data_IF_294298598658
#
_entry.id   IF_294298598658
#
_cell.length_a   1.000
_cell.length_b   1.000
_cell.length_c   1.000
_cell.angle_alpha   90.00
_cell.angle_beta   90.00
_cell.angle_gamma   90.00
#
_symmetry.space_group_name_H-M   'P 1'
#
loop_
_entity.id
_entity.type
_entity.pdbx_description
1 polymer ?
#
# COMPACT_ATOMS: atom_id res chain seq x y z
N UNK A 1 -1.25 17.68 0.15
CA UNK A 1 -0.72 16.45 0.06
C UNK A 1 -1.68 15.61 1.23
N UNK A 2 -1.51 15.63 2.70
CA UNK A 2 -2.18 15.12 3.44
C UNK A 2 -3.64 14.59 3.55
N UNK A 3 -4.42 15.42 2.75
CA UNK A 3 -5.68 14.84 2.59
C UNK A 3 -5.83 14.26 1.60
N UNK A 4 -5.06 14.22 0.24
CA UNK A 4 -4.74 13.29 -0.75
C UNK A 4 -4.16 12.09 -0.23
N UNK A 5 -3.36 12.12 0.35
CA UNK A 5 -2.47 10.75 1.32
C UNK A 5 -3.47 10.35 2.10
N UNK A 6 -4.22 10.54 3.03
CA UNK A 6 -5.14 10.19 3.67
C UNK A 6 -6.23 8.99 3.06
N UNK A 7 -7.47 9.96 2.08
CA UNK A 7 -8.13 9.79 1.26
C UNK A 7 -7.58 8.36 0.66
N UNK A 8 -6.62 8.14 -0.32
CA UNK A 8 -5.55 7.07 -0.92
C UNK A 8 -5.50 5.71 0.17
N UNK A 9 -5.19 6.47 1.28
CA UNK A 9 -4.77 5.64 2.24
C UNK A 9 -6.00 4.90 2.51
N UNK A 10 -7.09 5.15 3.46
CA UNK A 10 -8.35 5.01 3.51
C UNK A 10 -8.78 4.27 2.54
N UNK A 11 -8.90 4.33 1.13
CA UNK A 11 -9.31 3.74 0.32
C UNK A 11 -8.46 2.56 0.07
N UNK A 12 -6.97 2.50 0.37
CA UNK A 12 -6.81 0.71 0.07
C UNK A 12 -6.68 0.29 1.21
N UNK A 13 -6.63 0.57 2.36
CA UNK A 13 -7.24 -0.45 3.56
C UNK A 13 -8.68 -0.89 3.69
N UNK A 14 -9.27 0.34 3.07
CA UNK A 14 -10.94 -0.48 3.01
C UNK A 14 -11.26 -1.45 1.67
N UNK A 15 -11.13 -0.95 0.69
CA UNK A 15 -10.97 -1.65 -0.58
C UNK A 15 -10.45 -3.42 -0.89
N UNK A 16 -9.21 -3.12 -0.66
CA UNK A 16 -8.09 -4.46 -0.72
C UNK A 16 -8.43 -5.19 0.56
N UNK A 17 -8.60 -4.62 1.96
CA UNK A 17 -8.31 -5.10 3.10
C UNK A 17 -9.92 -5.71 3.42
N UNK A 18 -10.93 -5.36 3.07
CA UNK A 18 -12.07 -6.04 3.39
C UNK A 18 -12.49 -7.04 2.12
N UNK A 19 -11.60 -6.97 0.88
CA UNK A 19 -12.32 -8.00 -0.37
C UNK A 19 -11.46 -9.17 -0.08
N UNK A 20 -10.49 -9.21 0.55
CA UNK A 20 -9.29 -10.28 1.56
C UNK A 20 -9.82 -10.85 2.31
N UNK A 21 -10.61 -9.99 3.41
CA UNK A 21 -11.14 -10.11 4.77
C UNK A 21 -12.28 -11.34 4.37
N UNK A 22 -13.31 -11.46 3.83
CA UNK A 22 -14.22 -11.91 3.52
C UNK A 22 -14.21 -13.27 3.69
N UNK A 23 -13.03 -13.90 2.32
CA UNK A 23 -13.05 -15.04 2.53
C UNK A 23 -12.28 -15.48 3.32
N UNK A 24 -11.50 -15.73 3.99
CA UNK A 24 -10.73 -15.73 5.10
C UNK A 24 -11.31 -15.91 6.27
N UNK A 25 -12.09 -14.93 6.76
CA UNK A 25 -13.23 -15.03 7.94
C UNK A 25 -14.18 -16.12 7.21
N UNK A 26 -14.74 -16.51 6.21
CA UNK A 26 -16.10 -17.61 6.09
C UNK A 26 -15.03 -19.00 6.31
N UNK A 27 -13.21 -18.87 5.95
CA UNK A 27 -12.16 -19.74 6.14
C UNK A 27 -12.28 -20.65 7.25
N UNK A 28 -12.08 -19.56 8.36
CA UNK A 28 -11.92 -19.51 9.51
C UNK A 28 -13.24 -20.19 10.25
N UNK A 29 -14.53 -20.04 9.60
CA UNK A 29 -15.97 -20.87 10.01
C UNK A 29 -15.86 -19.78 11.13
N UNK A 30 -15.76 -17.86 11.16
CA UNK A 30 -16.15 -17.27 11.93
C UNK A 30 -17.71 -16.54 11.36
N UNK A 31 -18.86 -16.90 11.56
CA UNK A 31 -20.01 -16.23 11.69
C UNK A 31 -20.11 -15.26 12.16
N UNK A 32 -19.73 -13.62 11.46
CA UNK A 32 -19.72 -12.32 11.64
C UNK A 32 -21.13 -11.56 11.35
N UNK A 33 -21.95 -10.65 12.04
CA UNK A 33 -23.09 -10.23 11.54
C UNK A 33 -22.40 -8.79 10.47
N UNK A 34 -23.18 -8.53 9.82
CA UNK A 34 -23.36 -7.35 9.16
C UNK A 34 -22.34 -6.26 9.92
N UNK A 35 -23.36 -6.01 10.89
CA UNK A 35 -22.61 -4.88 11.99
C UNK A 35 -21.43 -4.88 12.65
N UNK A 36 -21.57 -6.04 13.08
CA UNK A 36 -19.89 -6.78 13.80
C UNK A 36 -18.54 -6.48 12.78
N UNK A 37 -18.81 -7.37 11.39
CA UNK A 37 -18.08 -6.50 9.93
C UNK A 37 -17.72 -5.59 9.92
N UNK A 38 -18.78 -4.55 9.38
CA UNK A 38 -18.78 -3.14 9.27
C UNK A 38 -17.94 -2.34 10.56
N UNK A 39 -17.66 -2.44 11.41
CA UNK A 39 -17.26 -2.07 12.81
C UNK A 39 -16.05 -2.63 12.56
N UNK A 40 -15.90 -3.64 12.81
CA UNK A 40 -14.25 -4.07 12.94
C UNK A 40 -13.35 -3.52 11.38
N UNK A 41 -13.98 -3.41 10.40
CA UNK A 41 -13.20 -3.17 8.96
C UNK A 41 -12.98 -1.55 8.86
N UNK A 42 -13.89 -1.04 9.57
CA UNK A 42 -13.91 1.09 9.89
C UNK A 42 -12.77 0.92 10.68
N UNK A 43 -12.61 0.67 11.86
CA UNK A 43 -11.51 0.38 12.76
C UNK A 43 -9.98 0.43 12.21
N UNK A 44 -10.83 -0.90 11.23
CA UNK A 44 -9.12 -1.21 10.90
C UNK A 44 -8.44 -0.06 10.03
N UNK A 45 -9.29 0.22 8.78
CA UNK A 45 -9.19 0.83 8.32
C UNK A 45 -8.89 2.52 8.13
N UNK A 46 -9.40 2.96 9.58
CA UNK A 46 -8.87 4.00 9.96
C UNK A 46 -7.64 4.17 10.27
N UNK A 47 -7.74 2.86 11.72
CA UNK A 47 -6.36 2.98 12.08
C UNK A 47 -4.66 2.98 10.76
N UNK A 48 -5.70 1.91 10.03
CA UNK A 48 -4.10 1.71 9.24
C UNK A 48 -3.42 2.64 8.19
N UNK A 49 -4.74 4.11 8.17
CA UNK A 49 -4.67 5.27 7.04
C UNK A 49 -3.88 6.04 8.36
N UNK A 50 -4.33 6.39 9.53
CA UNK A 50 -3.50 7.37 10.61
C UNK A 50 -2.27 6.93 11.22
N UNK A 51 -1.95 5.59 11.03
CA UNK A 51 -0.55 5.15 11.00
C UNK A 51 0.40 4.89 10.04
N UNK A 52 0.01 4.83 9.27
CA UNK A 52 0.48 5.08 8.09
C UNK A 52 1.31 6.41 7.14
N UNK A 53 0.12 7.25 7.32
CA UNK A 53 0.05 8.81 6.28
C UNK A 53 -0.06 9.86 7.09
N UNK A 54 -0.88 9.87 8.52
CA UNK A 54 -1.25 10.90 9.15
C UNK A 54 -1.03 11.60 10.31
N UNK A 55 -0.50 9.93 11.08
CA UNK A 55 0.11 10.59 12.37
C UNK A 55 1.67 10.24 12.75
N UNK A 56 2.45 10.51 13.21
CA UNK A 56 3.63 9.73 13.89
C UNK A 56 3.55 8.49 14.94
N UNK A 57 3.28 7.48 13.79
CA UNK A 57 3.39 5.69 14.62
C UNK A 57 4.32 5.64 15.22
N UNK A 58 5.11 4.61 16.26
CA UNK A 58 6.11 3.96 16.28
C UNK A 58 6.20 3.42 15.19
N UNK A 59 7.90 3.11 14.82
CA UNK A 59 8.40 2.72 13.57
C UNK A 59 7.89 1.11 13.39
N UNK A 60 7.69 0.58 14.36
CA UNK A 60 7.17 -0.65 14.36
C UNK A 60 5.55 -0.85 13.93
N UNK A 61 4.95 -0.42 14.17
CA UNK A 61 3.54 -0.11 13.88
C UNK A 61 3.53 0.37 12.23
N UNK A 62 4.62 1.41 12.10
CA UNK A 62 4.24 1.69 10.66
C UNK A 62 4.80 0.48 9.56
N UNK A 63 5.69 0.03 10.07
CA UNK A 63 6.49 -0.89 9.14
C UNK A 63 5.36 -2.27 9.07
N UNK A 64 4.64 -2.80 10.28
CA UNK A 64 3.80 -4.07 10.62
C UNK A 64 2.49 -3.64 9.56
N UNK A 65 2.14 -2.44 9.21
CA UNK A 65 1.21 -1.45 8.51
C UNK A 65 1.34 -1.69 7.16
N UNK A 66 2.69 -1.45 6.57
CA UNK A 66 3.32 -1.47 5.34
C UNK A 66 3.53 -2.60 5.33
N UNK A 67 4.17 -4.15 5.80
CA UNK A 67 3.64 -5.15 5.41
C UNK A 67 2.56 -5.75 5.26
N UNK A 68 1.51 -5.48 5.96
CA UNK A 68 0.22 -6.14 5.68
C UNK A 68 -0.58 -5.59 4.46
N UNK A 69 -0.02 -4.33 4.10
CA UNK A 69 -0.91 -3.89 2.62
C UNK A 69 -0.25 -4.49 1.35
N UNK A 70 1.10 -4.96 1.97
CA UNK A 70 2.44 -5.42 0.42
C UNK A 70 1.61 -6.62 0.31
N UNK A 71 1.17 -7.50 1.60
CA UNK A 71 0.78 -9.04 1.60
C UNK A 71 -0.74 -8.82 1.18
N UNK A 72 -1.40 -8.10 1.52
CA UNK A 72 -2.95 -7.90 0.85
C UNK A 72 -3.01 -6.98 -0.48
N UNK A 73 -2.74 -7.01 -1.29
CA UNK A 73 -1.72 -6.33 -2.38
C UNK A 73 -1.37 -7.35 -3.15
N UNK A 74 -0.73 -8.50 -2.90
CA UNK A 74 -0.14 -9.77 -3.42
C UNK A 74 -1.23 -10.94 -3.78
N UNK A 75 -1.81 -10.54 -2.38
CA UNK A 75 -3.25 -11.78 -2.45
C UNK A 75 -3.72 -11.34 -3.32
N UNK A 76 -4.27 -9.77 -3.51
CA UNK A 76 -5.14 -9.25 -4.71
C UNK A 76 -4.73 -9.33 -6.22
N UNK A 77 -3.61 -9.74 -6.67
CA UNK A 77 -3.14 -10.18 -7.77
C UNK A 77 -3.06 -11.48 -7.95
N UNK A 78 -2.80 -12.30 -6.82
CA UNK A 78 -3.22 -13.50 -7.35
C UNK A 78 -5.15 -14.16 -7.69
N UNK A 79 -5.52 -13.09 -7.61
CA UNK A 79 -7.20 -12.88 -8.74
C UNK A 79 -7.17 -12.84 -9.58
N UNK A 80 -5.88 -12.22 -10.69
CA UNK A 80 -5.70 -12.13 -11.92
C UNK A 80 -5.20 -13.28 -12.59
N UNK A 81 -5.63 -13.40 -14.17
CA UNK A 81 -4.98 -14.62 -14.33
C UNK A 81 -3.33 -14.65 -14.66
N UNK A 82 -2.93 -15.52 -14.35
CA UNK A 82 -1.21 -16.06 -14.34
C UNK A 82 -0.29 -15.23 -15.42
N UNK A 83 -1.19 -15.18 -16.83
CA UNK A 83 -0.33 -14.52 -17.92
C UNK A 83 -0.32 -12.86 -17.47
N UNK A 84 -1.19 -12.06 -17.34
CA UNK A 84 -1.37 -11.07 -16.81
C UNK A 84 -0.18 -10.44 -15.79
N UNK A 85 -0.22 -11.69 -14.74
CA UNK A 85 0.44 -11.47 -13.40
C UNK A 85 1.90 -11.55 -13.84
N UNK A 86 2.41 -12.99 -14.64
CA UNK A 86 3.21 -12.59 -15.34
C UNK A 86 4.23 -11.58 -16.60
N UNK A 87 3.18 -11.12 -16.87
CA UNK A 87 3.57 -9.63 -17.80
C UNK A 87 3.61 -8.72 -17.32
N UNK A 88 2.77 -8.72 -15.94
CA UNK A 88 2.83 -7.42 -14.78
C UNK A 88 4.39 -7.50 -14.29
N UNK A 89 4.92 -8.57 -13.60
CA UNK A 89 6.17 -8.93 -13.27
C UNK A 89 6.96 -8.67 -14.07
N UNK A 90 7.06 -8.74 -14.92
CA UNK A 90 7.90 -8.45 -16.51
C UNK A 90 8.13 -7.33 -16.88
N UNK A 91 7.13 -6.56 -16.99
CA UNK A 91 7.32 -5.38 -17.21
C UNK A 91 7.33 -4.35 -16.04
N UNK A 92 7.24 -4.65 -14.67
CA UNK A 92 8.02 -4.07 -13.47
C UNK A 92 9.14 -4.34 -13.94
N UNK A 93 9.63 -5.45 -13.96
CA UNK A 93 11.52 -5.29 -13.63
C UNK A 93 11.90 -4.51 -14.83
N UNK A 94 11.54 -4.75 -16.07
CA UNK A 94 11.89 -4.12 -17.26
C UNK A 94 11.45 -2.17 -17.29
N UNK A 95 10.94 -1.96 -16.60
CA UNK A 95 10.38 -0.67 -16.37
C UNK A 95 11.54 0.10 -15.05
N UNK A 96 12.23 -0.80 -13.85
CA UNK A 96 12.56 -0.51 -13.26
C UNK A 96 14.20 -0.19 -13.56
N UNK A 97 14.79 -1.81 -14.29
CA UNK A 97 16.02 -1.52 -15.02
C UNK A 97 16.12 -0.11 -15.92
N UNK A 98 15.09 0.27 -17.18
CA UNK A 98 14.68 1.25 -17.76
C UNK A 98 15.16 2.84 -16.71
N UNK A 99 14.29 2.80 -15.92
CA UNK A 99 15.01 3.94 -14.69
C UNK A 99 15.73 4.01 -14.31
N UNK A 100 16.47 3.53 -14.10
CA UNK A 100 18.11 3.52 -13.35
C UNK A 100 18.97 3.53 -14.68
N UNK A 101 18.85 2.87 -15.93
CA UNK A 101 19.69 3.01 -16.91
C UNK A 101 19.66 4.25 -18.03
N UNK A 102 18.61 4.84 -18.14
CA UNK A 102 18.16 6.01 -18.69
C UNK A 102 18.33 7.93 -17.91
N UNK A 103 19.52 7.99 -17.95
CA UNK A 103 20.01 9.50 -17.61
C UNK A 103 18.85 10.84 -17.91
N UNK A 104 17.54 10.41 -18.11
CA UNK A 104 16.50 11.34 -18.63
C UNK A 104 14.98 10.67 -17.58
N UNK A 105 15.66 9.89 -16.63
CA UNK A 105 14.41 9.06 -16.16
C UNK A 105 13.61 10.36 -15.01
N UNK A 106 12.33 9.86 -14.71
CA UNK A 106 11.53 10.43 -14.09
C UNK A 106 11.87 10.90 -12.54
N UNK A 107 12.68 9.78 -12.10
CA UNK A 107 13.15 9.70 -10.81
C UNK A 107 14.53 10.93 -10.59
N UNK A 108 15.50 10.85 -11.51
CA UNK A 108 15.99 12.40 -11.24
C UNK A 108 16.13 13.37 -11.44
N UNK A 109 14.44 13.39 -11.61
CA UNK A 109 14.41 15.02 -11.94
C UNK A 109 13.15 15.02 -10.34
N UNK A 110 12.99 14.12 -10.16
CA UNK A 110 12.29 14.31 -8.74
C UNK A 110 13.22 14.63 -7.50
N UNK A 111 14.45 14.05 -7.67
CA UNK A 111 15.58 13.66 -7.29
C UNK A 111 16.20 15.07 -6.54
N UNK A 112 16.64 15.92 -8.12
CA UNK A 112 16.76 17.38 -8.10
C UNK A 112 15.85 18.69 -7.71
N UNK A 113 14.49 17.96 -7.87
CA UNK A 113 13.31 19.29 -7.32
C UNK A 113 13.18 18.89 -5.88
N UNK A 114 13.39 17.64 -5.25
CA UNK A 114 13.00 17.30 -3.85
C UNK A 114 14.76 17.86 -3.19
N UNK A 115 15.91 18.08 -3.51
CA UNK A 115 17.16 18.70 -3.71
C UNK A 115 17.21 20.14 -3.35
N UNK A 116 16.33 21.00 -4.38
CA UNK A 116 16.38 22.20 -4.71
C UNK A 116 15.20 22.70 -3.41
N UNK A 117 14.53 22.00 -2.85
CA UNK A 117 13.29 21.93 -2.02
C UNK A 117 13.93 22.00 -0.63
N UNK A 118 14.64 21.46 -0.16
CA UNK A 118 15.26 21.28 1.04
C UNK A 118 14.33 20.09 1.83
N UNK A 119 13.71 19.56 1.16
CA UNK A 119 12.52 18.20 1.59
C UNK A 119 13.42 17.10 1.86
N UNK A 120 12.97 16.50 2.23
CA UNK A 120 13.39 14.86 2.58
C UNK A 120 12.69 14.07 2.25
N UNK A 121 12.83 13.12 0.75
CA UNK A 121 12.10 12.55 0.02
C UNK A 121 10.67 11.96 1.02
N UNK A 122 9.74 12.33 0.44
CA UNK A 122 8.39 11.76 1.10
C UNK A 122 8.63 10.06 1.23
N UNK A 123 8.24 9.88 2.64
CA UNK A 123 7.23 9.17 3.42
C UNK A 123 6.99 7.41 2.70
N UNK A 124 7.62 7.57 1.69
CA UNK A 124 7.63 6.06 0.79
C UNK A 124 8.77 5.17 0.86
N UNK A 125 10.07 5.58 1.62
CA UNK A 125 11.14 4.82 1.43
C UNK A 125 11.64 4.29 3.26
N UNK A 126 12.02 2.86 2.83
CA UNK A 126 11.73 2.41 3.87
C UNK A 126 13.19 2.58 4.43
N UNK A 127 13.25 3.56 5.40
CA UNK A 127 14.69 3.51 6.43
C UNK A 127 14.86 2.44 7.22
N UNK A 128 16.06 2.37 6.70
CA UNK A 128 16.89 1.10 7.59
C UNK A 128 17.43 1.89 9.31
#
# INVERSE_FOLDING_TARGET
VWAYSGLVGLGLFAALGQTIALPIIRKVGLELDIISYSVIMWNFSTVGMFTTFLWPAPIFLKQGHLVFIGAVTALWFTTIPAWTTWLLLLTMALYDLASVMCPLGPLRVLEELAEERGEQMPALMYEA
#
